data_IF_311370775399
#
_entry.id   IF_311370775399
#
_cell.length_a   1.000
_cell.length_b   1.000
_cell.length_c   1.000
_cell.angle_alpha   90.00
_cell.angle_beta   90.00
_cell.angle_gamma   90.00
#
_symmetry.space_group_name_H-M   'P 1'
#
loop_
_entity.id
_entity.type
_entity.pdbx_description
1 polymer ?
#
# COMPACT_ATOMS: atom_id res chain seq x y z
N UNK A 1 5.14 8.12 13.41
CA UNK A 1 4.91 6.90 12.93
C UNK A 1 4.38 5.91 11.87
N UNK A 2 3.02 6.29 11.03
CA UNK A 2 2.74 6.07 9.74
C UNK A 2 2.85 6.85 8.82
N UNK A 3 3.18 8.08 9.28
CA UNK A 3 3.77 9.10 8.35
C UNK A 3 5.11 8.63 7.97
N UNK A 4 6.37 8.22 8.86
CA UNK A 4 7.55 7.34 8.47
C UNK A 4 7.47 6.44 7.41
N UNK A 5 6.62 5.25 7.64
CA UNK A 5 5.89 4.60 6.59
C UNK A 5 6.22 4.79 5.06
N UNK A 6 5.06 5.69 4.74
CA UNK A 6 4.72 6.77 4.47
C UNK A 6 5.74 7.16 3.23
N UNK A 7 6.25 8.04 4.01
CA UNK A 7 7.45 8.81 3.65
C UNK A 7 8.60 7.94 3.07
N UNK A 8 8.76 6.33 3.70
CA UNK A 8 9.97 5.77 2.89
C UNK A 8 9.18 4.97 1.73
N UNK A 9 7.78 4.98 1.98
CA UNK A 9 6.86 3.93 0.37
C UNK A 9 6.72 5.22 -0.74
N UNK A 10 6.63 6.53 -0.42
CA UNK A 10 7.03 7.27 -0.91
C UNK A 10 8.46 7.43 -2.27
N UNK A 11 9.10 7.99 -1.19
CA UNK A 11 10.07 7.32 -1.96
C UNK A 11 11.31 6.49 -2.21
N UNK A 12 10.40 5.08 -2.19
CA UNK A 12 10.82 3.81 -2.94
C UNK A 12 10.57 3.99 -4.29
N UNK A 13 8.96 4.96 -4.40
CA UNK A 13 8.11 4.74 -5.60
C UNK A 13 8.64 5.81 -6.73
N UNK A 14 9.17 7.17 -5.69
CA UNK A 14 9.94 8.65 -6.27
C UNK A 14 11.48 7.98 -6.92
N UNK A 15 11.89 6.66 -6.35
CA UNK A 15 13.01 6.46 -7.07
C UNK A 15 13.25 5.65 -7.62
N UNK A 16 12.10 5.17 -8.37
CA UNK A 16 11.80 4.44 -9.43
C UNK A 16 12.04 2.88 -8.51
N UNK A 17 12.73 2.35 -7.69
CA UNK A 17 12.85 1.08 -7.21
C UNK A 17 11.90 0.42 -6.62
N UNK A 18 10.94 0.46 -6.91
CA UNK A 18 10.12 -0.49 -6.93
C UNK A 18 8.64 -0.09 -7.68
N UNK A 19 8.43 -0.90 -8.43
CA UNK A 19 7.51 -0.65 -9.56
C UNK A 19 5.78 -0.47 -8.28
N UNK A 20 5.66 -0.92 -7.13
CA UNK A 20 4.78 -1.36 -6.84
C UNK A 20 4.58 -0.64 -4.94
N UNK A 21 3.94 -0.33 -4.05
CA UNK A 21 4.14 -0.75 -2.72
C UNK A 21 2.69 -1.50 -2.52
N UNK A 22 2.71 -2.24 -1.40
CA UNK A 22 1.49 -3.50 -1.31
C UNK A 22 1.29 -2.93 0.40
N UNK A 23 -0.08 -2.59 0.58
CA UNK A 23 -0.03 -1.78 2.20
C UNK A 23 -1.41 -2.72 2.30
N UNK A 24 -1.89 -1.47 3.63
CA UNK A 24 -3.10 -2.12 3.90
C UNK A 24 -4.33 -0.65 3.19
N UNK A 25 -5.76 -0.65 2.80
CA UNK A 25 -6.40 0.94 3.18
C UNK A 25 -7.45 0.51 3.69
N UNK A 26 -8.44 1.51 4.26
CA UNK A 26 -10.31 1.68 4.28
C UNK A 26 -10.84 1.42 2.87
N UNK A 27 -11.58 0.30 3.12
CA UNK A 27 -12.66 0.09 1.50
C UNK A 27 -13.73 1.07 2.21
N UNK A 28 -14.18 0.91 1.01
CA UNK A 28 -16.06 2.05 0.86
C UNK A 28 -16.63 1.31 2.30
N UNK A 29 -16.56 -0.13 2.70
CA UNK A 29 -17.43 -0.64 3.82
C UNK A 29 -16.89 -0.28 5.17
N UNK A 30 -15.76 0.72 5.29
CA UNK A 30 -15.11 0.57 6.13
C UNK A 30 -14.12 -0.79 6.26
N UNK A 31 -14.02 -1.31 5.75
CA UNK A 31 -13.08 -2.94 5.96
C UNK A 31 -11.79 -2.25 5.56
N UNK A 32 -10.61 -3.01 6.46
CA UNK A 32 -9.18 -2.86 6.11
C UNK A 32 -9.19 -3.79 4.94
N UNK A 33 -8.90 -3.45 3.87
CA UNK A 33 -8.63 -4.33 2.88
C UNK A 33 -6.85 -4.06 2.47
N UNK A 34 -5.97 -5.30 1.33
CA UNK A 34 -4.97 -4.57 0.80
C UNK A 34 -5.13 -3.28 -0.25
N UNK A 35 -4.25 -2.78 -0.48
CA UNK A 35 -4.16 -1.57 -1.46
C UNK A 35 -2.60 -1.53 -2.10
N UNK A 36 -3.00 -1.68 -3.37
CA UNK A 36 -1.54 -1.47 -3.97
C UNK A 36 -1.67 0.15 -4.58
N UNK A 37 -0.18 0.11 -4.21
CA UNK A 37 -0.16 1.70 -4.64
C UNK A 37 1.42 1.52 -5.52
N UNK A 38 0.58 2.67 -6.44
CA UNK A 38 1.83 2.42 -7.90
C UNK A 38 2.50 3.88 -7.71
N UNK A 39 1.64 5.20 -7.00
CA UNK A 39 2.20 6.58 -7.65
C UNK A 39 2.39 6.95 -6.39
N UNK A 40 3.29 7.96 -6.20
CA UNK A 40 3.91 8.32 -4.71
C UNK A 40 2.80 8.83 -4.12
N UNK A 41 1.40 9.59 -4.75
CA UNK A 41 0.85 10.65 -4.46
C UNK A 41 -0.42 9.52 -3.30
N UNK A 42 -0.82 8.41 -3.96
CA UNK A 42 -1.32 6.81 -3.56
C UNK A 42 -1.36 6.79 -2.43
N UNK A 43 0.12 7.05 -2.00
CA UNK A 43 1.17 6.73 -0.65
C UNK A 43 0.08 6.83 1.02
N UNK A 44 -1.11 8.59 0.44
CA UNK A 44 -1.75 8.45 1.92
C UNK A 44 -2.87 7.79 1.76
N UNK A 45 -3.03 6.76 1.22
CA UNK A 45 -3.98 5.92 1.11
C UNK A 45 -3.93 5.17 2.31
N UNK A 46 -2.70 4.80 2.79
CA UNK A 46 -2.35 3.19 3.21
C UNK A 46 -2.59 3.76 4.73
N UNK A 47 -3.11 2.50 5.60
CA UNK A 47 -2.95 2.95 6.70
C UNK A 47 -2.60 1.66 7.28
N UNK A 48 -1.93 2.11 9.19
CA UNK A 48 -1.59 0.98 9.59
C UNK A 48 -1.99 0.93 11.21
N UNK A 49 -3.19 0.17 11.48
CA UNK A 49 -3.62 -0.12 12.63
C UNK A 49 -4.08 -1.07 13.31
N UNK A 50 -4.51 -1.58 13.99
CA UNK A 50 -5.13 -3.03 14.78
C UNK A 50 -5.61 -3.65 13.87
N UNK A 51 -6.31 -2.95 13.03
CA UNK A 51 -7.33 -3.57 12.24
C UNK A 51 -6.72 -4.75 10.72
N UNK A 52 -5.19 -4.11 10.59
CA UNK A 52 -4.14 -4.76 9.88
C UNK A 52 -3.81 -6.28 9.68
N UNK A 53 -4.76 -7.07 9.82
CA UNK A 53 -5.02 -8.79 9.69
C UNK A 53 -3.98 -9.33 8.72
N UNK A 54 -5.03 -8.64 8.00
CA UNK A 54 -4.55 -9.34 6.56
C UNK A 54 -3.01 -10.33 5.57
N UNK A 55 -2.92 -11.27 5.68
CA UNK A 55 -1.65 -11.58 5.18
C UNK A 55 -1.50 -11.09 3.34
N UNK A 56 -0.25 -9.95 3.05
CA UNK A 56 -0.05 -9.39 2.08
C UNK A 56 1.07 -10.64 1.11
N UNK A 57 1.27 -10.86 1.67
CA UNK A 57 2.46 -12.19 1.10
C UNK A 57 1.49 -12.54 -0.09
N UNK A 58 0.28 -13.54 -0.07
CA UNK A 58 -0.68 -13.69 -0.54
C UNK A 58 -0.95 -13.26 -1.57
N UNK A 59 -0.50 -11.67 -1.50
CA UNK A 59 -0.92 -10.53 -3.07
C UNK A 59 0.30 -10.06 -3.51
N UNK A 60 1.32 -11.11 -3.40
CA UNK A 60 2.42 -10.78 -3.46
C UNK A 60 2.79 -11.49 -5.55
N UNK A 61 2.21 -12.47 -5.57
CA UNK A 61 1.83 -13.33 -7.35
C UNK A 61 0.73 -12.49 -7.79
N UNK A 62 0.03 -11.63 -7.41
CA UNK A 62 -1.15 -10.80 -7.95
C UNK A 62 -0.95 -9.47 -8.19
N UNK A 63 0.52 -9.38 -9.76
CA UNK A 63 0.58 -8.43 -10.53
C UNK A 63 -0.17 -8.03 -11.03
N UNK A 64 -1.76 -7.30 -10.12
CA UNK A 64 -2.92 -6.10 -10.52
C UNK A 64 -2.23 -4.92 -11.38
N UNK A 65 -0.72 -5.04 -12.20
CA UNK A 65 -1.03 -3.36 -12.98
C UNK A 65 -2.36 -3.92 -13.74
N UNK A 66 -3.50 -2.54 -13.69
CA UNK A 66 -4.32 -2.26 -14.53
C UNK A 66 -3.49 -1.96 -15.85
N UNK A 67 -4.01 -2.45 -16.55
CA UNK A 67 -3.78 -2.39 -18.31
C UNK A 67 -3.93 -0.94 -18.96
#
# INVERSE_FOLDING_TARGET
>A
MIEELRAKARELLESEMTECVIGYEVGPTGRVRPAFIHEPDEVDRLIFNARCDHNLVTYLNRRNKPR
#
